data_IF_400838958973
#
_entry.id   IF_400838958973
#
_cell.length_a   1.000
_cell.length_b   1.000
_cell.length_c   1.000
_cell.angle_alpha   90.00
_cell.angle_beta   90.00
_cell.angle_gamma   90.00
#
_symmetry.space_group_name_H-M   'P 1'
#
loop_
_entity.id
_entity.type
_entity.pdbx_description
1 polymer ?
#
# COMPACT_ATOMS: atom_id res chain seq x y z
N UNK A 1 -2.98 14.11 19.40
CA UNK A 1 -3.37 13.03 20.02
C UNK A 1 -3.76 11.82 19.55
N UNK A 2 -3.24 10.81 19.94
CA UNK A 2 -2.50 9.88 18.41
C UNK A 2 -3.07 8.60 18.81
N UNK A 3 -3.83 8.13 20.20
CA UNK A 3 -4.85 7.49 20.69
C UNK A 3 -5.78 6.11 19.40
N UNK A 4 -6.55 7.36 18.65
CA UNK A 4 -7.23 6.21 18.01
C UNK A 4 -6.71 5.60 16.99
N UNK A 5 -5.71 6.63 16.19
CA UNK A 5 -4.79 5.38 15.42
C UNK A 5 -3.82 4.46 15.66
N UNK A 6 -2.98 4.38 16.95
CA UNK A 6 -2.70 3.47 17.85
C UNK A 6 -3.76 2.25 17.99
N UNK A 7 -5.08 2.48 17.97
CA UNK A 7 -5.68 1.56 18.77
C UNK A 7 -6.74 1.29 17.42
N UNK A 8 -6.45 1.77 16.01
CA UNK A 8 -7.00 1.31 14.75
C UNK A 8 -5.85 0.45 14.31
N UNK A 9 -4.04 0.62 14.57
CA UNK A 9 -3.51 -0.43 13.80
C UNK A 9 -3.14 -1.57 15.34
N UNK A 10 -3.58 -1.36 16.46
CA UNK A 10 -3.92 -2.64 17.02
C UNK A 10 -4.74 -3.32 16.49
N UNK A 11 -6.13 -2.81 16.71
CA UNK A 11 -7.30 -3.47 15.82
C UNK A 11 -7.15 -4.15 14.23
N UNK A 12 -6.43 -3.33 13.70
CA UNK A 12 -6.20 -4.38 12.54
C UNK A 12 -4.96 -5.75 12.72
N UNK A 13 -4.34 -5.51 12.91
CA UNK A 13 -3.24 -6.26 13.96
C UNK A 13 -3.95 -7.87 14.34
N UNK A 14 -4.80 -7.34 15.03
CA UNK A 14 -5.39 -8.67 16.04
C UNK A 14 -6.97 -8.73 15.15
N UNK A 15 -7.12 -8.22 14.03
CA UNK A 15 -8.72 -8.88 13.23
C UNK A 15 -7.27 -9.66 12.06
N UNK A 16 -6.14 -9.28 11.76
CA UNK A 16 -5.35 -9.93 10.87
C UNK A 16 -4.84 -11.20 11.43
N UNK A 17 -5.12 -11.48 12.78
CA UNK A 17 -4.71 -12.66 13.06
C UNK A 17 -6.06 -13.78 13.77
N UNK A 18 -7.23 -13.17 13.97
CA UNK A 18 -8.19 -13.45 14.82
C UNK A 18 -8.92 -14.17 13.45
N UNK A 19 -9.05 -12.77 12.13
CA UNK A 19 -10.30 -13.46 11.14
C UNK A 19 -9.87 -14.93 10.55
N UNK A 20 -8.82 -15.45 10.04
CA UNK A 20 -8.00 -16.66 9.89
C UNK A 20 -8.78 -17.96 10.89
N UNK A 21 -8.96 -17.51 12.30
CA UNK A 21 -9.03 -18.46 13.20
C UNK A 21 -10.00 -19.46 12.68
N UNK A 22 -11.22 -18.96 12.24
CA UNK A 22 -12.37 -20.51 12.27
C UNK A 22 -11.55 -21.54 11.60
N UNK A 23 -11.30 -21.05 10.07
CA UNK A 23 -10.64 -22.27 9.04
C UNK A 23 -9.06 -22.56 9.69
N UNK A 24 -7.95 -21.55 9.98
CA UNK A 24 -7.06 -22.50 10.74
C UNK A 24 -7.23 -23.25 12.16
N UNK A 25 -8.48 -23.15 12.83
CA UNK A 25 -8.59 -24.59 13.67
C UNK A 25 -8.91 -25.29 13.47
N UNK A 26 -9.37 -25.98 11.95
CA UNK A 26 -9.63 -27.11 11.41
C UNK A 26 -8.60 -27.50 10.59
N UNK A 27 -7.72 -26.53 10.32
CA UNK A 27 -6.13 -26.96 9.64
C UNK A 27 -5.29 -27.13 11.09
N UNK A 28 -5.19 -26.88 12.18
CA UNK A 28 -4.43 -27.06 13.53
C UNK A 28 -5.18 -29.09 13.52
N UNK A 29 -6.00 -29.11 13.79
CA UNK A 29 -6.69 -30.31 14.22
C UNK A 29 -6.13 -31.42 13.28
N UNK A 30 -6.11 -31.17 11.81
CA UNK A 30 -5.73 -31.59 10.68
C UNK A 30 -3.90 -31.73 11.34
N UNK A 31 -3.29 -31.18 11.43
CA UNK A 31 -1.88 -31.05 11.71
C UNK A 31 -1.42 -31.63 13.48
N UNK A 32 -2.60 -32.23 14.20
CA UNK A 32 -2.40 -32.54 15.48
C UNK A 32 -2.17 -31.26 16.49
N UNK A 33 -2.36 -30.16 16.24
CA UNK A 33 -2.51 -29.26 17.16
C UNK A 33 -3.75 -28.38 17.93
N UNK A 34 -4.29 -28.82 19.29
CA UNK A 34 -5.46 -28.28 19.66
C UNK A 34 -5.72 -27.43 18.94
N UNK A 35 -7.02 -27.38 18.69
CA UNK A 35 -8.46 -26.25 17.64
C UNK A 35 -8.49 -24.85 18.40
N UNK A 36 -8.63 -24.94 19.96
CA UNK A 36 -8.57 -23.79 20.61
C UNK A 36 -7.74 -22.78 20.36
N UNK A 37 -6.16 -23.22 20.25
CA UNK A 37 -5.24 -22.46 19.78
C UNK A 37 -5.52 -21.90 18.52
N UNK A 38 -5.97 -21.90 17.73
CA UNK A 38 -6.59 -20.79 16.84
C UNK A 38 -6.85 -19.47 16.87
N UNK A 39 -7.74 -19.57 18.36
CA UNK A 39 -8.25 -18.46 18.27
C UNK A 39 -7.80 -17.61 19.04
N UNK A 40 -7.04 -18.05 19.76
CA UNK A 40 -6.26 -16.76 20.75
C UNK A 40 -5.32 -16.12 19.81
N UNK A 41 -5.17 -14.73 19.63
CA UNK A 41 -4.27 -13.96 18.85
C UNK A 41 -2.87 -14.10 19.41
N UNK A 42 -2.43 -14.21 18.52
CA UNK A 42 -0.71 -14.66 18.13
C UNK A 42 -0.01 -16.02 18.95
N UNK A 43 -0.73 -16.62 19.91
CA UNK A 43 -0.68 -17.79 20.08
C UNK A 43 -0.67 -19.31 18.73
N UNK A 44 -1.48 -18.90 18.03
CA UNK A 44 -1.84 -19.12 16.65
C UNK A 44 -0.37 -19.03 15.48
N UNK A 45 -0.19 -17.87 15.84
CA UNK A 45 1.11 -17.36 14.95
C UNK A 45 1.96 -18.30 15.67
N UNK A 46 2.29 -18.39 16.90
CA UNK A 46 3.50 -18.90 17.32
C UNK A 46 3.27 -20.85 16.96
N UNK A 47 2.12 -21.30 17.19
CA UNK A 47 2.43 -22.51 16.92
C UNK A 47 2.71 -22.87 15.18
N UNK A 48 2.20 -22.01 14.66
CA UNK A 48 2.48 -22.01 13.22
C UNK A 48 4.12 -21.78 13.16
N UNK A 49 4.82 -21.17 13.79
CA UNK A 49 6.09 -20.81 13.32
C UNK A 49 6.73 -22.35 14.10
N UNK A 50 6.65 -22.75 15.59
CA UNK A 50 6.21 -24.19 15.35
C UNK A 50 6.35 -25.58 14.77
N UNK A 51 5.41 -25.94 13.82
CA UNK A 51 5.07 -26.40 13.07
C UNK A 51 5.70 -26.59 11.48
N UNK A 52 5.94 -24.81 11.27
CA UNK A 52 6.76 -24.84 10.37
C UNK A 52 8.41 -25.15 10.51
N UNK A 53 9.23 -25.19 11.95
CA UNK A 53 10.10 -25.05 12.25
C UNK A 53 10.82 -23.49 12.13
N UNK A 54 10.14 -22.22 11.97
CA UNK A 54 10.44 -21.46 11.65
C UNK A 54 11.48 -21.14 12.96
N UNK A 55 12.04 -20.06 12.71
CA UNK A 55 13.04 -19.30 13.94
C UNK A 55 12.26 -18.52 14.49
N UNK A 56 12.42 -18.77 15.71
CA UNK A 56 11.47 -17.97 17.00
C UNK A 56 11.09 -15.76 16.92
N UNK A 57 12.69 -15.84 16.51
CA UNK A 57 12.47 -14.08 16.33
C UNK A 57 11.56 -13.66 15.04
N UNK A 58 11.02 -14.21 14.41
CA UNK A 58 9.74 -13.98 13.22
C UNK A 58 8.85 -13.53 13.78
N UNK A 59 8.47 -14.01 15.05
CA UNK A 59 7.64 -13.97 15.99
C UNK A 59 7.76 -12.60 16.23
N UNK A 60 8.51 -11.98 16.88
CA UNK A 60 8.42 -10.54 17.96
C UNK A 60 8.57 -9.80 16.30
N UNK A 61 8.98 -9.86 15.38
CA UNK A 61 8.52 -8.41 14.23
C UNK A 61 6.96 -8.26 13.45
N UNK A 62 6.37 -9.51 13.94
CA UNK A 62 4.92 -9.37 13.63
C UNK A 62 4.35 -7.98 15.05
N UNK A 63 5.32 -7.70 15.85
CA UNK A 63 4.82 -6.29 16.81
C UNK A 63 5.42 -4.76 16.00
N UNK A 64 6.04 -4.60 15.11
CA UNK A 64 6.86 -3.96 14.44
C UNK A 64 5.28 -3.35 13.56
N UNK A 65 4.94 -1.90 14.17
CA UNK A 65 3.78 -1.14 13.02
C UNK A 65 4.03 -1.45 11.51
N UNK A 66 2.66 -1.72 10.77
CA UNK A 66 2.76 -1.99 9.82
C UNK A 66 3.89 -2.45 8.79
N UNK A 67 4.94 -2.66 9.23
CA UNK A 67 6.03 -3.68 8.91
C UNK A 67 5.16 -5.25 9.31
N UNK A 68 5.43 -5.39 10.48
CA UNK A 68 4.90 -6.79 11.29
C UNK A 68 3.58 -7.32 10.79
N UNK A 69 2.84 -6.36 9.93
CA UNK A 69 1.57 -7.11 9.00
C UNK A 69 1.83 -7.69 7.98
N UNK A 70 3.00 -7.37 7.32
CA UNK A 70 3.96 -8.34 6.22
C UNK A 70 4.28 -9.71 6.50
N UNK A 71 5.04 -9.47 7.71
CA UNK A 71 5.32 -11.04 8.49
C UNK A 71 4.08 -11.67 9.31
N UNK A 72 3.12 -11.37 9.79
CA UNK A 72 1.80 -11.89 10.01
C UNK A 72 1.14 -12.42 8.33
N UNK A 73 1.03 -11.89 7.55
CA UNK A 73 0.81 -12.52 6.06
C UNK A 73 2.01 -13.48 5.79
N UNK A 74 3.12 -13.05 5.63
CA UNK A 74 4.07 -14.37 5.65
C UNK A 74 3.67 -15.52 6.06
N UNK A 75 3.53 -15.31 7.47
CA UNK A 75 4.01 -16.62 8.35
C UNK A 75 2.51 -17.13 8.13
N UNK A 76 1.13 -16.27 7.79
CA UNK A 76 0.08 -17.18 7.55
C UNK A 76 0.28 -18.15 5.90
N UNK A 77 1.03 -17.33 4.97
CA UNK A 77 1.59 -18.11 3.92
C UNK A 77 1.93 -19.68 3.97
N UNK A 78 3.41 -19.25 5.12
CA UNK A 78 3.86 -20.51 5.59
C UNK A 78 3.12 -21.53 6.02
N UNK A 79 1.97 -21.28 6.56
CA UNK A 79 0.91 -21.91 7.30
C UNK A 79 0.10 -23.07 6.36
N UNK A 80 -0.48 -22.26 5.52
CA UNK A 80 -0.71 -22.72 4.10
C UNK A 80 -0.02 -23.95 3.46
N UNK A 81 1.60 -23.66 3.24
CA UNK A 81 2.39 -24.73 2.38
C UNK A 81 2.75 -26.13 3.04
N UNK A 82 2.65 -25.86 4.78
CA UNK A 82 2.37 -27.79 5.19
C UNK A 82 1.22 -28.19 4.76
N UNK A 83 0.04 -27.34 4.02
CA UNK A 83 -0.55 -28.53 3.78
C UNK A 83 -0.90 -28.88 1.93
N UNK A 84 0.58 -28.31 1.20
CA UNK A 84 0.48 -28.54 0.35
C UNK A 84 0.13 -27.35 -1.05
N UNK A 85 -0.15 -26.25 -0.26
CA UNK A 85 -0.26 -25.11 -0.98
C UNK A 85 0.52 -24.04 -1.05
N UNK A 86 1.33 -24.75 -2.78
CA UNK A 86 2.27 -23.76 -3.36
C UNK A 86 1.78 -22.98 -4.23
N UNK A 87 0.61 -22.59 -4.93
CA UNK A 87 0.28 -21.50 -5.91
C UNK A 87 0.37 -20.37 -5.63
N UNK A 88 0.71 -19.20 -6.44
CA UNK A 88 0.80 -18.12 -6.27
C UNK A 88 -0.59 -17.46 -6.41
N UNK A 89 -1.74 -18.20 -6.80
CA UNK A 89 -3.08 -18.02 -6.45
C UNK A 89 -3.24 -18.14 -4.87
N UNK A 90 -3.10 -19.47 -4.03
CA UNK A 90 -3.19 -19.81 -3.26
C UNK A 90 -2.27 -18.71 -1.98
N UNK A 91 -1.37 -18.09 -2.23
CA UNK A 91 -0.86 -17.20 -1.63
C UNK A 91 -1.01 -15.60 -1.31
N UNK A 92 -1.82 -15.44 -2.71
CA UNK A 92 -2.52 -14.14 -2.82
C UNK A 92 -4.01 -14.43 -2.42
N UNK A 93 -4.65 -15.39 -2.20
CA UNK A 93 -5.72 -15.69 -1.41
C UNK A 93 -5.45 -15.75 0.10
N UNK A 94 -4.69 -15.86 0.60
CA UNK A 94 -4.01 -16.00 1.72
C UNK A 94 -4.17 -14.39 2.01
N UNK A 95 -2.95 -13.73 1.32
CA UNK A 95 -3.37 -12.36 1.51
C UNK A 95 -3.93 -11.08 1.47
N UNK A 96 -5.06 -11.15 0.57
CA UNK A 96 -6.53 -9.99 0.28
C UNK A 96 -7.68 -10.79 0.51
N UNK A 97 -8.11 -12.42 0.74
CA UNK A 97 -8.91 -13.16 1.50
C UNK A 97 -9.17 -13.60 2.17
N UNK A 98 -7.58 -14.14 3.50
CA UNK A 98 -7.63 -14.83 4.10
C UNK A 98 -8.91 -15.94 4.86
N UNK A 99 -9.77 -14.58 5.59
CA UNK A 99 -11.02 -15.29 6.16
C UNK A 99 -11.72 -16.41 5.07
N UNK A 100 -11.96 -15.99 4.22
CA UNK A 100 -12.83 -17.10 3.11
C UNK A 100 -12.15 -18.62 2.79
N UNK A 101 -10.67 -18.14 2.39
CA UNK A 101 -9.72 -18.74 1.84
C UNK A 101 -8.80 -19.73 2.77
N UNK A 102 -8.82 -19.80 4.39
CA UNK A 102 -8.45 -20.09 5.33
C UNK A 102 -9.90 -21.51 5.88
N UNK A 103 -11.33 -20.66 5.72
CA UNK A 103 -12.38 -21.45 5.97
C UNK A 103 -12.57 -22.38 4.43
N UNK A 104 -12.37 -22.01 3.53
CA UNK A 104 -12.49 -23.41 2.36
C UNK A 104 -11.27 -24.35 2.58
N UNK A 105 -9.88 -23.71 2.93
CA UNK A 105 -8.72 -24.44 3.12
C UNK A 105 -9.07 -25.88 4.03
N UNK A 106 -9.60 -25.00 5.99
CA UNK A 106 -10.11 -26.30 6.76
C UNK A 106 -10.98 -27.06 6.45
N UNK A 107 -12.07 -26.87 6.08
CA UNK A 107 -13.04 -27.47 6.02
C UNK A 107 -12.91 -28.79 4.43
N UNK A 108 -12.47 -28.18 4.09
CA UNK A 108 -12.13 -29.05 2.68
C UNK A 108 -11.18 -30.56 3.14
N UNK A 109 -12.20 -31.65 2.40
CA UNK A 109 -11.79 -33.00 2.90
C UNK A 109 -10.27 -33.91 2.66
N UNK A 110 -10.14 -32.97 1.22
CA UNK A 110 -8.42 -33.16 0.27
C UNK A 110 -7.63 -32.36 1.44
N UNK A 111 -7.52 -31.80 1.76
CA UNK A 111 -6.46 -31.23 2.37
C UNK A 111 -5.50 -31.97 3.79
N UNK A 112 -4.50 -32.36 3.36
CA UNK A 112 -3.99 -33.28 4.60
C UNK A 112 -2.74 -32.14 4.72
N UNK A 113 -1.94 -32.52 5.72
CA UNK A 113 -0.95 -32.19 6.69
C UNK A 113 0.11 -32.82 6.09
N UNK A 114 1.18 -32.00 5.30
CA UNK A 114 2.20 -32.94 5.19
C UNK A 114 3.47 -32.60 5.71
N UNK A 115 3.18 -31.60 6.43
CA UNK A 115 4.32 -31.12 7.38
C UNK A 115 6.01 -30.49 6.79
N UNK A 116 6.71 -29.85 7.54
CA UNK A 116 7.63 -28.95 7.45
C UNK A 116 8.39 -29.98 6.52
N UNK A 117 8.75 -31.16 6.31
CA UNK A 117 9.98 -31.78 5.92
C UNK A 117 9.40 -32.35 4.46
N UNK A 118 8.73 -32.35 4.54
CA UNK A 118 7.95 -32.53 2.93
C UNK A 118 7.92 -31.22 2.41
N UNK A 119 7.56 -29.88 2.78
CA UNK A 119 7.77 -28.70 2.15
C UNK A 119 9.55 -28.48 1.51
N UNK A 120 10.32 -28.88 2.51
CA UNK A 120 11.34 -29.09 2.17
C UNK A 120 11.45 -30.07 0.62
N UNK A 121 10.89 -30.70 1.10
CA UNK A 121 11.05 -31.64 0.02
C UNK A 121 10.31 -31.29 -1.60
N UNK A 122 9.61 -30.56 -1.41
CA UNK A 122 8.97 -30.09 -2.32
C UNK A 122 9.96 -28.99 -3.31
N UNK A 123 10.55 -29.39 -3.94
CA UNK A 123 11.60 -28.54 -5.38
C UNK A 123 10.56 -28.11 -6.26
N UNK A 124 10.22 -26.74 -6.34
CA UNK A 124 9.63 -25.56 -7.41
C UNK A 124 10.60 -25.66 -8.93
N UNK A 125 10.31 -25.39 -9.84
CA UNK A 125 11.17 -24.79 -10.97
C UNK A 125 11.65 -23.54 -10.59
N UNK A 126 13.05 -23.73 -10.90
CA UNK A 126 13.74 -22.12 -10.84
C UNK A 126 13.25 -20.89 -11.28
N UNK A 127 12.13 -21.09 -12.17
CA UNK A 127 11.45 -19.97 -13.28
C UNK A 127 10.53 -19.36 -12.30
N UNK A 128 9.82 -20.51 -11.38
CA UNK A 128 8.44 -20.04 -10.40
C UNK A 128 9.19 -19.76 -9.21
N UNK A 129 9.99 -20.16 -8.83
CA UNK A 129 10.94 -19.44 -7.80
C UNK A 129 11.14 -18.21 -7.86
N UNK A 130 11.72 -17.62 -9.10
CA UNK A 130 12.51 -16.46 -9.32
C UNK A 130 11.14 -15.57 -9.76
N UNK A 131 9.64 -16.37 -10.11
CA UNK A 131 8.78 -15.43 -10.07
C UNK A 131 7.73 -15.14 -9.08
N UNK A 132 7.82 -15.94 -8.06
CA UNK A 132 7.38 -16.08 -6.90
C UNK A 132 7.95 -15.21 -5.83
N UNK A 133 9.56 -14.90 -5.71
CA UNK A 133 9.93 -13.76 -5.51
C UNK A 133 9.77 -12.48 -5.55
N UNK A 134 9.65 -12.38 -7.36
CA UNK A 134 9.69 -10.88 -7.64
C UNK A 134 8.50 -10.88 -7.37
N UNK A 135 6.95 -11.15 -7.35
CA UNK A 135 5.87 -11.19 -7.03
C UNK A 135 6.15 -10.50 -5.68
N UNK A 136 6.41 -11.34 -4.67
CA UNK A 136 6.49 -10.72 -3.32
C UNK A 136 7.60 -9.56 -3.57
N UNK A 137 8.41 -9.39 -3.92
CA UNK A 137 9.39 -8.09 -3.93
C UNK A 137 8.47 -7.11 -4.15
N UNK A 138 8.02 -7.18 -5.48
CA UNK A 138 6.95 -6.10 -5.93
C UNK A 138 5.55 -5.36 -5.22
N UNK A 139 5.13 -6.61 -4.39
CA UNK A 139 4.16 -6.43 -3.01
C UNK A 139 4.26 -5.53 -2.09
N UNK A 140 5.96 -6.42 -1.40
CA UNK A 140 6.46 -5.55 -0.58
C UNK A 140 6.80 -4.22 -0.93
N UNK A 141 7.84 -4.14 -1.52
CA UNK A 141 8.44 -2.81 -2.46
C UNK A 141 7.02 -1.40 -2.15
N UNK A 142 6.00 -2.10 -3.32
CA UNK A 142 4.52 -1.25 -3.13
C UNK A 142 4.30 -0.70 -1.75
N UNK A 143 4.01 -1.62 -0.84
CA UNK A 143 3.79 -1.07 0.32
C UNK A 143 4.12 -0.36 1.45
N UNK A 144 5.78 -0.88 1.00
CA UNK A 144 7.04 -0.09 2.11
C UNK A 144 7.03 1.31 1.53
N UNK A 145 6.52 1.77 -0.17
CA UNK A 145 6.71 2.69 -0.41
C UNK A 145 5.36 4.10 -0.27
N UNK A 146 4.38 2.98 0.12
CA UNK A 146 3.20 3.37 0.77
C UNK A 146 3.29 4.45 1.65
N UNK A 147 3.96 3.28 2.96
CA UNK A 147 3.77 3.69 3.93
C UNK A 147 5.27 3.90 5.25
N UNK A 148 6.47 3.61 4.70
CA UNK A 148 7.45 3.46 5.26
C UNK A 148 8.31 4.84 4.80
N UNK A 149 8.69 4.75 3.31
CA UNK A 149 9.89 5.99 2.27
C UNK A 149 9.61 5.95 1.29
N UNK A 150 9.81 6.34 0.50
CA UNK A 150 9.64 6.86 -0.92
C UNK A 150 10.76 7.75 -1.26
N UNK A 151 11.58 7.23 -2.40
CA UNK A 151 12.70 7.54 -3.45
C UNK A 151 12.09 8.94 -4.83
N UNK A 152 12.72 9.88 -4.80
CA UNK A 152 12.17 10.78 -5.04
C UNK A 152 13.32 11.46 -5.86
N UNK A 153 13.38 11.98 -7.17
CA UNK A 153 13.95 12.76 -7.34
C UNK A 153 14.23 14.16 -8.03
N UNK A 154 14.66 15.07 -7.71
CA UNK A 154 14.26 16.22 -7.69
C UNK A 154 14.15 16.61 -9.54
N UNK A 155 13.59 17.47 -9.93
CA UNK A 155 13.57 17.97 -11.42
C UNK A 155 13.69 19.17 -11.42
N UNK A 156 13.14 20.30 -10.46
CA UNK A 156 13.18 21.52 -10.81
C UNK A 156 14.07 21.77 -10.02
N UNK A 157 14.84 23.21 -10.15
CA UNK A 157 15.86 23.77 -9.42
C UNK A 157 15.33 24.92 -8.55
N UNK A 158 13.91 24.22 -8.24
CA UNK A 158 13.40 25.77 -6.92
C UNK A 158 13.89 26.14 -5.49
N UNK A 159 14.59 24.85 -5.53
CA UNK A 159 15.75 24.93 -4.48
C UNK A 159 16.76 24.63 -4.33
N UNK A 160 17.73 24.82 -5.26
CA UNK A 160 18.97 24.81 -5.88
C UNK A 160 20.13 25.57 -4.77
N UNK A 161 19.51 26.25 -4.33
CA UNK A 161 20.46 26.60 -2.89
C UNK A 161 20.35 25.83 -1.88
N UNK A 162 19.73 24.59 -1.64
CA UNK A 162 19.80 23.67 -0.81
C UNK A 162 19.49 22.31 -1.57
N UNK A 163 18.94 21.80 -2.48
CA UNK A 163 18.89 20.95 -3.04
C UNK A 163 18.94 20.94 -4.33
N UNK A 164 19.91 20.17 -5.30
CA UNK A 164 20.21 20.76 -6.91
C UNK A 164 19.46 19.40 -7.30
N UNK A 165 19.41 19.82 -8.74
CA UNK A 165 18.49 19.09 -10.23
C UNK A 165 19.08 18.09 -10.27
N UNK A 166 18.50 16.66 -10.20
CA UNK A 166 19.05 15.07 -10.34
C UNK A 166 19.45 14.71 -8.45
N UNK A 167 19.38 15.73 -7.47
CA UNK A 167 19.22 15.06 -6.40
C UNK A 167 18.34 13.56 -6.25
N UNK A 168 19.40 12.57 -5.61
CA UNK A 168 18.33 11.83 -4.87
C UNK A 168 17.67 11.89 -3.07
N UNK A 169 16.27 11.69 -2.85
CA UNK A 169 16.09 12.08 -1.70
C UNK A 169 15.21 10.72 -1.58
N UNK A 170 15.84 10.52 -0.05
CA UNK A 170 14.43 9.32 0.97
C UNK A 170 13.87 10.36 1.79
N UNK A 171 11.89 10.42 1.45
CA UNK A 171 11.24 10.71 1.95
C UNK A 171 10.25 9.88 2.99
N UNK A 172 10.64 9.91 4.15
CA UNK A 172 9.85 9.42 5.41
C UNK A 172 8.75 10.03 5.53
N UNK A 173 7.60 9.52 4.83
CA UNK A 173 6.72 9.66 5.31
C UNK A 173 5.78 8.78 6.86
N UNK A 174 6.55 8.47 7.30
CA UNK A 174 6.71 7.99 9.48
C UNK A 174 6.87 9.03 9.84
N UNK A 175 6.88 10.39 9.65
CA UNK A 175 7.69 11.44 10.07
C UNK A 175 6.53 12.29 10.64
N UNK A 176 5.50 12.40 9.47
CA UNK A 176 4.33 13.17 9.26
C UNK A 176 2.97 12.20 9.00
N UNK A 177 3.39 11.77 9.37
CA UNK A 177 2.05 9.89 9.34
C UNK A 177 1.89 9.72 8.46
N UNK A 178 1.81 8.31 7.70
CA UNK A 178 1.54 7.10 6.55
C UNK A 178 0.52 7.76 6.64
N UNK A 179 -0.13 7.88 4.65
CA UNK A 179 -1.34 8.29 4.12
C UNK A 179 -2.09 6.98 3.68
N UNK A 180 -3.15 6.69 3.83
CA UNK A 180 -3.94 5.55 3.44
C UNK A 180 -4.26 6.14 2.12
N UNK A 181 -3.79 5.23 1.18
CA UNK A 181 -4.36 5.13 -0.37
C UNK A 181 -5.73 5.29 -0.32
N UNK A 182 -6.10 6.88 -1.26
CA UNK A 182 -7.80 7.00 -1.44
C UNK A 182 -8.08 5.68 -2.57
N UNK A 183 -7.17 5.14 -3.27
CA UNK A 183 -7.44 4.35 -4.30
C UNK A 183 -6.63 3.17 -4.35
N UNK A 184 -7.10 2.60 -3.18
CA UNK A 184 -6.40 1.18 -3.00
C UNK A 184 -6.48 0.44 -4.11
N UNK A 185 -7.09 0.05 -5.28
CA UNK A 185 -6.72 -0.70 -6.36
C UNK A 185 -6.20 0.09 -7.45
N UNK A 186 -4.63 -0.04 -7.79
CA UNK A 186 -4.21 0.83 -8.39
C UNK A 186 -3.04 -0.73 -8.38
N UNK A 187 -2.27 -0.16 -9.98
CA UNK A 187 -1.37 -0.96 -10.68
C UNK A 187 -0.14 -0.37 -9.83
N UNK A 188 1.13 -1.00 -9.24
CA UNK A 188 1.93 -1.00 -8.66
C UNK A 188 3.29 -0.41 -9.81
N UNK A 189 3.82 0.38 -8.75
CA UNK A 189 5.15 1.32 -9.59
C UNK A 189 4.33 2.35 -10.30
N UNK A 190 2.71 2.80 -10.71
CA UNK A 190 2.66 3.34 -11.72
C UNK A 190 1.59 4.56 -10.84
N UNK A 191 2.09 5.89 -11.05
CA UNK A 191 1.45 6.81 -10.73
C UNK A 191 0.21 7.70 -10.79
N UNK A 192 -0.39 7.46 -12.15
CA UNK A 192 -1.40 8.17 -12.36
C UNK A 192 -1.93 7.64 -13.87
N UNK A 193 -1.24 7.46 -14.79
CA UNK A 193 -1.51 7.02 -16.14
C UNK A 193 -0.48 5.15 -16.56
N UNK A 194 -0.44 4.50 -17.50
CA UNK A 194 -0.50 3.34 -17.72
C UNK A 194 0.29 3.61 -18.82
N UNK A 195 2.01 3.74 -19.00
CA UNK A 195 2.79 3.80 -20.06
C UNK A 195 2.48 3.13 -20.89
N UNK A 196 2.14 3.47 -22.31
CA UNK A 196 2.23 3.04 -23.41
C UNK A 196 0.58 2.80 -23.75
N UNK A 197 -0.65 2.94 -22.56
CA UNK A 197 -1.85 3.06 -22.68
C UNK A 197 -2.76 3.63 -22.38
N UNK A 198 -1.91 4.97 -22.43
CA UNK A 198 -3.24 6.20 -22.13
C UNK A 198 -3.99 6.15 -21.49
N UNK A 199 -4.00 5.32 -20.15
CA UNK A 199 -5.53 5.16 -19.47
C UNK A 199 -4.83 5.39 -18.27
N UNK A 200 -5.99 5.29 -17.11
CA UNK A 200 -5.85 5.79 -15.97
C UNK A 200 -5.16 4.39 -14.47
N UNK A 201 -3.98 5.03 -14.61
CA UNK A 201 -3.85 3.18 -13.72
C UNK A 201 -4.08 2.94 -12.20
N UNK A 202 -5.37 3.69 -12.01
CA UNK A 202 -5.81 3.20 -10.66
C UNK A 202 -7.58 2.87 -10.93
N UNK A 203 -8.10 1.98 -10.36
CA UNK A 203 -10.02 2.20 -10.76
C UNK A 203 -10.27 3.05 -9.02
N UNK A 204 -11.29 4.13 -9.63
CA UNK A 204 -12.33 4.31 -8.43
C UNK A 204 -13.72 3.84 -7.99
N UNK A 205 -13.58 2.28 -8.55
CA UNK A 205 -14.14 1.72 -7.58
C UNK A 205 -14.29 1.72 -5.86
N UNK A 206 -13.54 1.54 -5.64
CA UNK A 206 -12.87 1.57 -4.19
C UNK A 206 -12.64 2.93 -3.90
N UNK A 207 -13.31 3.67 -3.25
CA UNK A 207 -12.26 5.45 -2.81
C UNK A 207 -12.64 5.58 -1.37
N UNK A 208 -11.24 5.57 -0.65
CA UNK A 208 -11.13 5.87 0.32
C UNK A 208 -11.16 7.40 0.97
N UNK A 209 -11.75 8.03 1.66
CA UNK A 209 -11.25 9.15 1.98
C UNK A 209 -10.22 9.97 2.62
N UNK A 210 -9.57 11.01 2.33
CA UNK A 210 -8.48 11.45 2.86
C UNK A 210 -8.40 11.30 3.90
N UNK A 211 -7.33 10.38 4.65
CA UNK A 211 -6.91 10.27 6.03
C UNK A 211 -5.48 9.77 6.31
N UNK A 212 -4.86 10.18 7.17
CA UNK A 212 -3.32 10.03 7.48
C UNK A 212 -3.27 9.72 9.28
N UNK A 213 -2.92 8.83 9.39
CA UNK A 213 -2.17 8.00 10.03
C UNK A 213 -1.08 8.77 11.44
N UNK A 214 -1.43 9.17 12.34
CA UNK A 214 -0.52 9.70 13.31
C UNK A 214 0.52 10.90 12.52
N UNK A 215 -0.66 11.42 12.14
CA UNK A 215 -0.58 12.83 11.80
C UNK A 215 -0.04 14.33 12.63
N UNK A 216 1.24 14.20 12.30
CA UNK A 216 1.99 15.86 13.05
C UNK A 216 2.05 17.10 11.97
N UNK A 217 1.61 18.23 12.58
CA UNK A 217 1.89 19.30 11.74
C UNK A 217 3.47 19.79 11.27
N UNK A 218 3.37 20.31 10.31
CA UNK A 218 4.72 20.53 9.72
C UNK A 218 5.06 21.35 10.32
N UNK A 219 6.49 21.78 10.63
CA UNK A 219 7.81 22.56 11.44
C UNK A 219 8.13 23.48 10.35
N UNK A 220 8.21 25.04 10.41
CA UNK A 220 9.00 26.17 10.30
C UNK A 220 10.20 25.59 9.97
N UNK A 221 10.80 25.71 8.03
CA UNK A 221 11.71 25.25 7.62
C UNK A 221 12.34 23.63 7.29
N UNK A 222 11.23 22.67 7.75
CA UNK A 222 11.22 21.42 6.93
C UNK A 222 11.08 21.58 5.24
N UNK A 223 11.57 20.51 4.96
CA UNK A 223 11.89 20.14 3.09
C UNK A 223 10.34 19.49 3.53
N UNK A 224 8.91 19.56 2.62
CA UNK A 224 8.17 18.98 2.80
C UNK A 224 7.81 18.25 1.40
N UNK A 225 7.35 17.41 1.27
CA UNK A 225 6.71 16.73 0.30
C UNK A 225 5.28 16.59 -0.28
N UNK A 226 4.40 17.48 -0.45
CA UNK A 226 2.82 17.24 -0.97
C UNK A 226 2.75 17.33 -2.37
N UNK A 227 1.00 16.66 -2.26
CA UNK A 227 0.48 16.97 -3.08
C UNK A 227 0.06 18.37 -4.52
N UNK A 228 0.48 18.52 -5.56
CA UNK A 228 0.37 19.53 -6.24
C UNK A 228 -1.68 20.11 -5.72
N UNK A 229 -2.16 20.90 -5.14
CA UNK A 229 -3.65 21.27 -4.97
C UNK A 229 -4.02 21.51 -6.39
N UNK A 230 -3.44 22.24 -7.38
CA UNK A 230 -4.24 22.68 -8.61
C UNK A 230 -3.58 21.36 -9.74
N UNK A 231 -3.16 20.51 -9.39
CA UNK A 231 -3.48 19.24 -9.83
C UNK A 231 -4.10 17.94 -9.92
N UNK A 232 -5.56 18.50 -9.15
CA UNK A 232 -6.91 18.06 -9.02
C UNK A 232 -7.70 17.32 -10.40
N UNK A 233 -7.70 18.85 -10.66
CA UNK A 233 -8.16 18.63 -12.32
C UNK A 233 -7.54 19.24 -13.39
N UNK A 234 -7.43 18.57 -14.45
CA UNK A 234 -6.11 18.33 -15.52
C UNK A 234 -7.06 18.09 -16.62
N UNK A 235 -6.36 18.60 -17.92
CA UNK A 235 -6.77 17.97 -19.48
C UNK A 235 -6.01 16.88 -19.94
N UNK A 236 -7.04 16.04 -20.37
CA UNK A 236 -6.14 14.63 -20.93
C UNK A 236 -5.09 15.00 -21.87
N UNK A 237 -5.00 16.08 -22.59
CA UNK A 237 -3.80 15.87 -23.51
C UNK A 237 -2.78 17.02 -22.95
N UNK A 238 -2.85 17.75 -21.95
CA UNK A 238 -1.46 18.72 -21.35
C UNK A 238 -1.56 17.70 -19.94
N UNK A 239 -1.66 16.88 -19.73
CA UNK A 239 -1.58 16.73 -17.81
C UNK A 239 -1.61 17.88 -17.09
N UNK A 240 -0.02 17.31 -16.21
CA UNK A 240 0.40 18.18 -15.25
C UNK A 240 1.28 19.05 -15.84
N UNK A 241 1.60 19.21 -16.90
CA UNK A 241 2.43 20.09 -17.38
C UNK A 241 1.85 21.52 -17.50
N UNK A 242 0.28 21.50 -17.68
CA UNK A 242 -0.56 22.51 -17.91
C UNK A 242 -2.00 22.17 -17.20
N UNK A 243 -1.77 22.53 -16.09
CA UNK A 243 -3.32 22.52 -15.05
C UNK A 243 -4.28 23.09 -15.75
N UNK A 244 -5.71 22.51 -15.45
CA UNK A 244 -6.86 23.14 -15.71
C UNK A 244 -7.20 24.70 -15.52
N UNK A 245 -7.27 24.63 -13.97
CA UNK A 245 -7.21 26.21 -13.56
C UNK A 245 -6.24 27.27 -14.53
N UNK A 246 -4.77 26.91 -15.31
CA UNK A 246 -4.27 27.87 -15.24
C UNK A 246 -4.18 28.07 -16.95
N UNK A 247 -4.54 27.23 -17.43
CA UNK A 247 -5.79 27.07 -18.89
C UNK A 247 -6.89 27.96 -18.85
N UNK A 248 -7.76 27.37 -17.79
CA UNK A 248 -9.04 28.69 -17.78
C UNK A 248 -8.40 30.03 -17.78
N UNK A 249 -7.63 30.46 -16.31
CA UNK A 249 -7.20 31.97 -15.72
C UNK A 249 -6.68 32.64 -17.62
N UNK A 250 -6.09 31.68 -18.60
CA UNK A 250 -5.62 32.54 -19.62
C UNK A 250 -6.57 32.63 -20.63
N UNK A 251 -7.51 31.82 -20.74
CA UNK A 251 -9.04 31.54 -21.65
C UNK A 251 -9.90 33.03 -21.17
N UNK A 252 -9.87 32.94 -19.64
CA UNK A 252 -10.63 33.84 -19.10
C UNK A 252 -9.92 35.59 -19.33
N UNK A 253 -8.58 35.36 -19.32
CA UNK A 253 -7.92 36.80 -19.70
C UNK A 253 -8.08 37.64 -21.15
N UNK A 254 -8.06 36.22 -21.93
CA UNK A 254 -8.34 36.73 -23.06
C UNK A 254 -10.10 37.28 -23.52
N UNK A 255 -10.69 36.55 -23.21
CA UNK A 255 -12.22 36.32 -22.81
C UNK A 255 -13.17 37.69 -22.60
N UNK A 256 -12.59 37.59 -21.03
CA UNK A 256 -13.00 38.94 -20.12
C UNK A 256 -14.13 37.97 -19.44
N UNK A 257 -14.66 36.87 -19.56
CA UNK A 257 -15.60 36.22 -19.23
C UNK A 257 -15.30 34.90 -19.23
N UNK A 258 -15.70 34.44 -17.27
CA UNK A 258 -15.38 33.02 -17.00
C UNK A 258 -16.05 32.00 -17.47
N UNK A 259 -17.11 32.24 -18.26
CA UNK A 259 -18.32 30.51 -18.44
C UNK A 259 -17.81 30.71 -19.76
N UNK A 260 -17.45 32.05 -20.77
CA UNK A 260 -17.20 31.66 -22.06
C UNK A 260 -16.11 30.67 -21.92
N UNK A 261 -15.05 31.45 -21.20
CA UNK A 261 -13.69 30.33 -21.20
C UNK A 261 -13.81 29.02 -20.31
N UNK A 262 -14.41 28.99 -19.78
CA UNK A 262 -14.89 27.63 -19.36
C UNK A 262 -15.64 26.45 -20.88
N UNK A 263 -16.86 27.39 -21.09
CA UNK A 263 -17.04 26.57 -22.45
C UNK A 263 -15.87 25.92 -23.44
N UNK A 264 -14.99 27.47 -23.86
CA UNK A 264 -14.23 27.02 -24.56
C UNK A 264 -13.09 25.72 -24.46
N UNK A 265 -12.74 25.94 -22.98
CA UNK A 265 -11.70 24.62 -22.49
C UNK A 265 -12.22 23.36 -22.52
N UNK A 266 -13.91 23.19 -21.89
CA UNK A 266 -14.38 22.17 -22.16
C UNK A 266 -15.33 21.72 -23.47
N UNK A 267 -14.92 22.23 -24.62
CA UNK A 267 -15.09 22.15 -25.69
C UNK A 267 -13.73 21.98 -26.66
N UNK A 268 -12.58 22.36 -25.97
CA UNK A 268 -11.30 21.87 -26.75
C UNK A 268 -10.23 21.01 -26.08
N UNK A 269 -10.76 20.52 -24.45
CA UNK A 269 -9.87 19.66 -23.87
C UNK A 269 -11.14 18.58 -22.95
N UNK A 270 -10.51 17.40 -23.26
CA UNK A 270 -10.81 16.34 -22.26
C UNK A 270 -10.53 16.55 -20.65
N UNK A 271 -11.12 16.98 -20.03
CA UNK A 271 -11.47 17.96 -18.24
C UNK A 271 -11.59 15.93 -18.27
N UNK A 272 -10.72 16.00 -16.74
CA UNK A 272 -10.41 14.70 -16.08
C UNK A 272 -9.94 15.47 -14.54
N UNK A 273 -10.22 13.93 -13.44
CA UNK A 273 -10.09 14.71 -12.16
C UNK A 273 -8.81 13.47 -11.71
N UNK A 274 -8.23 13.88 -10.98
CA UNK A 274 -7.15 12.90 -10.07
C UNK A 274 -7.48 12.68 -8.21
N UNK A 275 -7.60 12.07 -7.92
CA UNK A 275 -7.85 11.80 -6.51
C UNK A 275 -6.45 11.64 -5.76
N UNK A 276 -6.34 12.40 -4.69
CA UNK A 276 -5.11 13.18 -3.77
C UNK A 276 -4.07 12.23 -4.05
N UNK A 277 -4.09 11.34 -3.92
CA UNK A 277 -3.12 9.92 -4.11
C UNK A 277 -2.23 9.39 -5.64
N UNK A 278 -2.94 10.42 -6.45
CA UNK A 278 -2.21 10.14 -8.03
C UNK A 278 -2.28 12.11 -8.37
N UNK A 279 -2.34 12.91 -7.22
CA UNK A 279 -1.41 13.61 -7.98
C UNK A 279 0.10 14.09 -7.88
N UNK A 280 0.55 14.85 -8.38
CA UNK A 280 1.89 15.00 -8.37
C UNK A 280 2.74 15.57 -7.57
N UNK A 281 3.59 15.31 -6.75
CA UNK A 281 4.55 15.42 -5.67
C UNK A 281 5.44 16.64 -5.59
N UNK A 282 5.41 17.59 -5.15
CA UNK A 282 6.03 18.77 -5.40
C UNK A 282 7.29 18.95 -3.74
N UNK A 283 8.32 19.34 -3.98
CA UNK A 283 9.09 19.18 -3.12
C UNK A 283 9.46 20.67 -3.10
N UNK A 284 8.99 21.40 -1.57
CA UNK A 284 9.26 22.82 -1.06
C UNK A 284 9.62 23.03 0.19
N UNK A 285 10.57 24.15 0.45
CA UNK A 285 10.80 24.10 2.14
C UNK A 285 9.41 24.84 2.50
N UNK A 286 9.22 24.74 3.82
CA UNK A 286 8.06 25.10 4.65
C UNK A 286 8.15 26.44 5.33
N UNK A 287 8.08 27.94 4.52
CA UNK A 287 8.56 28.86 5.12
C UNK A 287 7.58 29.96 5.81
N UNK A 288 6.47 29.07 5.84
CA UNK A 288 5.44 29.71 7.17
C UNK A 288 4.62 28.75 7.48
N UNK A 289 4.28 28.13 9.08
CA UNK A 289 3.18 27.42 9.49
C UNK A 289 2.15 28.42 9.66
N UNK A 290 0.64 28.18 9.90
CA UNK A 290 -0.43 28.49 10.36
C UNK A 290 -0.47 29.46 12.39
N UNK A 291 -0.60 30.32 12.06
CA UNK A 291 -0.27 31.54 13.28
C UNK A 291 1.39 31.80 13.27
N UNK A 292 2.24 31.66 12.31
CA UNK A 292 3.38 32.53 11.95
C UNK A 292 3.06 34.24 11.70
N UNK A 293 3.58 35.16 12.39
CA UNK A 293 3.43 36.53 12.17
C UNK A 293 4.44 36.78 11.64
#
# INVERSE_FOLDING_TARGET
MPGHDIFVLILISLLLVILPAPGLSKLFEKAGIPSWKAWVPFLNIWEIIKAAKIKKHWFYWQFIPIAGWFITIWLLIESVKLFGKFSLLDHAMVAFIPLIYFLYLGYNKDTKYLGPDQVKKHKKTATREWIDAAVFAIVAATLIRTFIFEAYTIPTGSMEKTLLVNDFLFVSKLTYGPRIPNTPLAVPFVHHTIPGLNTKSYSEAIYIPYTRWFAKPVKRNDVVVFNFPAGDTLTKERDSQDPYYDILRREEDITGNKEVARQNVWGEYTVTTRPVDKRENYIKRCVAVYGDT
#
